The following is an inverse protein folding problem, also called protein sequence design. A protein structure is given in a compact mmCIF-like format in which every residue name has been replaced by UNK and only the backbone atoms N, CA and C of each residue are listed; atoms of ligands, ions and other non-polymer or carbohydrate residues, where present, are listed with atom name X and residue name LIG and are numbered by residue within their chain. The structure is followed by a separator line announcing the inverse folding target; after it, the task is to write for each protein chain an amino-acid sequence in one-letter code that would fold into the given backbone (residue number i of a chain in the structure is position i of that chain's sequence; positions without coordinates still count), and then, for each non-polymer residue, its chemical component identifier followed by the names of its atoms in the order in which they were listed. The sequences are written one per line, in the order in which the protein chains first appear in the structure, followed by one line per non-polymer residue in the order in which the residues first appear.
data_IF_676795741286
#
_entry.id   IF_676795741286
#
_cell.length_a   1.000
_cell.length_b   1.000
_cell.length_c   1.000
_cell.angle_alpha   90.00
_cell.angle_beta   90.00
_cell.angle_gamma   90.00
#
_symmetry.space_group_name_H-M   'P 1'
#
loop_
_entity.id
_entity.type
_entity.pdbx_description
1 polymer ?
#
# COMPACT_ATOMS: atom_id res chain seq x y z
N UNK A 1 -17.46 -18.87 -33.00
CA UNK A 1 -16.65 -19.22 -31.46
C UNK A 1 -15.80 -18.66 -30.85
N UNK A 2 -16.07 -17.76 -29.96
CA UNK A 2 -14.96 -17.37 -29.32
C UNK A 2 -13.78 -18.08 -28.58
N UNK A 3 -12.51 -18.35 -28.95
CA UNK A 3 -11.75 -18.76 -28.06
C UNK A 3 -10.87 -17.38 -27.24
N UNK A 4 -11.07 -18.12 -25.68
CA UNK A 4 -10.37 -17.12 -24.96
C UNK A 4 -8.75 -17.85 -25.10
N UNK A 5 -8.24 -17.30 -25.95
CA UNK A 5 -6.99 -17.32 -26.32
C UNK A 5 -6.31 -16.37 -24.99
N UNK A 6 -5.98 -17.11 -24.05
CA UNK A 6 -4.78 -15.84 -22.84
C UNK A 6 -5.11 -16.45 -21.47
N UNK A 7 -4.22 -16.10 -20.81
CA UNK A 7 -4.31 -16.32 -19.10
C UNK A 7 -5.45 -14.72 -18.88
N UNK A 8 -6.58 -15.20 -19.13
CA UNK A 8 -7.26 -14.07 -18.76
C UNK A 8 -7.46 -13.16 -17.29
N UNK A 9 -6.84 -13.86 -15.95
CA UNK A 9 -6.52 -13.41 -14.81
C UNK A 9 -5.34 -12.43 -14.80
N UNK A 10 -4.61 -12.39 -16.32
CA UNK A 10 -3.11 -11.39 -16.46
C UNK A 10 -3.92 -10.12 -16.84
N UNK A 11 -5.37 -9.95 -17.21
CA UNK A 11 -6.51 -8.72 -17.64
C UNK A 11 -6.82 -8.13 -16.45
N UNK A 12 -7.67 -9.05 -15.62
CA UNK A 12 -8.90 -9.09 -14.70
C UNK A 12 -7.98 -8.62 -13.13
N UNK A 13 -7.24 -9.29 -12.95
CA UNK A 13 -6.50 -9.44 -11.37
C UNK A 13 -4.95 -8.74 -11.67
N UNK A 14 -4.79 -7.73 -10.34
CA UNK A 14 -3.50 -7.01 -10.03
C UNK A 14 -3.24 -7.82 -8.33
N UNK A 15 -1.83 -8.45 -8.97
CA UNK A 15 -0.82 -8.98 -7.70
C UNK A 15 -0.98 -7.47 -6.93
N UNK A 16 -0.88 -7.46 -5.51
CA UNK A 16 -0.62 -6.43 -4.58
C UNK A 16 0.21 -7.10 -3.50
N UNK A 17 1.29 -5.93 -3.46
CA UNK A 17 2.17 -6.75 -2.18
C UNK A 17 2.08 -5.32 -1.75
N UNK A 18 1.73 -5.89 -0.37
CA UNK A 18 1.69 -4.83 0.55
C UNK A 18 2.91 -4.67 1.89
N UNK A 19 3.21 -3.51 1.64
CA UNK A 19 5.04 -3.49 2.61
C UNK A 19 4.54 -2.86 3.20
N UNK A 20 5.59 -2.63 4.51
CA UNK A 20 5.62 -1.69 5.24
C UNK A 20 6.81 -0.72 5.59
N UNK A 21 6.11 0.39 5.72
CA UNK A 21 6.97 1.88 5.39
C UNK A 21 6.99 2.26 6.80
N UNK A 22 6.99 1.77 7.96
CA UNK A 22 6.73 2.54 9.26
C UNK A 22 8.07 2.91 9.18
N UNK A 23 9.01 2.37 9.32
CA UNK A 23 10.80 3.53 9.66
C UNK A 23 11.00 4.24 8.59
N UNK A 24 10.48 4.95 7.74
CA UNK A 24 10.26 6.35 6.92
C UNK A 24 10.10 7.26 8.22
N UNK A 25 8.81 7.37 8.75
CA UNK A 25 8.78 7.94 9.68
C UNK A 25 9.39 7.53 10.87
N UNK A 26 9.80 6.35 11.53
CA UNK A 26 10.56 5.92 12.48
C UNK A 26 12.58 6.71 12.38
N UNK A 27 12.68 6.77 11.78
CA UNK A 27 13.76 7.20 10.85
C UNK A 27 14.30 8.73 10.64
N UNK A 28 12.80 9.30 10.27
CA UNK A 28 12.85 10.67 9.22
C UNK A 28 13.53 10.45 8.11
N UNK A 29 13.50 9.30 7.24
CA UNK A 29 14.18 9.13 6.16
C UNK A 29 12.90 9.02 4.72
N UNK A 30 13.47 9.37 3.53
CA UNK A 30 13.30 9.72 2.34
C UNK A 30 12.32 8.33 1.62
N UNK A 31 11.66 8.19 0.93
CA UNK A 31 11.24 6.61 0.42
C UNK A 31 12.23 6.48 -0.30
N UNK A 32 12.44 4.62 -0.38
CA UNK A 32 12.58 4.05 -0.94
C UNK A 32 12.10 3.44 -2.18
N UNK A 33 12.97 2.99 -2.53
CA UNK A 33 12.39 1.94 -3.96
C UNK A 33 11.32 1.02 -3.39
N UNK A 34 10.26 0.86 -3.80
CA UNK A 34 8.88 0.18 -3.07
C UNK A 34 9.53 -1.38 -2.51
N UNK A 35 10.51 -1.94 -3.56
CA UNK A 35 10.91 -3.63 -3.45
C UNK A 35 11.89 -3.58 -2.22
N UNK A 36 12.38 -2.54 -1.45
CA UNK A 36 13.08 -2.71 -0.87
C UNK A 36 12.72 -2.44 0.80
N UNK A 37 10.99 -2.71 0.72
CA UNK A 37 10.56 -2.53 1.98
C UNK A 37 10.33 -4.12 1.98
N UNK A 38 10.05 -3.82 3.68
CA UNK A 38 9.38 -5.46 4.19
C UNK A 38 8.01 -6.05 3.37
N UNK A 39 7.79 -7.12 3.10
CA UNK A 39 6.73 -7.72 2.60
C UNK A 39 5.75 -7.88 3.65
N UNK A 40 4.53 -7.67 3.80
CA UNK A 40 3.58 -7.75 5.04
C UNK A 40 2.94 -9.16 4.09
N UNK A 41 2.54 -8.65 3.03
CA UNK A 41 1.18 -9.63 2.69
C UNK A 41 1.24 -9.84 1.08
N UNK A 42 0.98 -10.57 0.44
CA UNK A 42 0.70 -10.32 -1.06
C UNK A 42 -0.74 -10.85 -1.22
N UNK A 43 -1.59 -10.19 -2.02
CA UNK A 43 -3.47 -10.49 -2.33
C UNK A 43 -3.43 -9.93 -3.85
N UNK A 44 -4.44 -11.12 -4.86
CA UNK A 44 -4.83 -10.96 -5.66
C UNK A 44 -6.08 -10.08 -5.94
N UNK A 45 -5.94 -8.90 -6.91
CA UNK A 45 -7.29 -8.06 -6.29
C UNK A 45 -7.78 -7.97 -7.89
N UNK A 46 -9.42 -7.90 -7.69
CA UNK A 46 -9.85 -7.72 -9.27
C UNK A 46 -9.32 -6.45 -10.00
N UNK A 47 -8.72 -5.94 -10.64
CA UNK A 47 -8.53 -5.06 -11.51
C UNK A 47 -9.41 -4.02 -11.55
N UNK A 48 -10.68 -3.77 -11.66
CA UNK A 48 -11.97 -3.19 -11.62
C UNK A 48 -11.89 -2.48 -9.94
N UNK A 49 -11.95 -1.50 -9.88
CA UNK A 49 -11.93 -0.55 -8.68
C UNK A 49 -11.19 -1.19 -7.49
N UNK A 50 -9.57 -1.29 -8.18
CA UNK A 50 -8.56 -1.35 -7.70
C UNK A 50 -8.31 -0.41 -6.82
N UNK A 51 -8.33 0.94 -7.27
CA UNK A 51 -8.06 2.09 -6.25
C UNK A 51 -8.80 2.07 -5.12
N UNK A 52 -10.61 2.05 -4.87
CA UNK A 52 -11.41 2.30 -4.56
C UNK A 52 -11.10 1.33 -3.26
N UNK A 53 -10.21 0.01 -3.43
CA UNK A 53 -10.21 -1.76 -3.15
C UNK A 53 -8.87 -0.85 -1.93
N UNK A 54 -7.46 -0.47 -2.98
CA UNK A 54 -6.61 0.12 -1.54
C UNK A 54 -6.55 0.47 -1.05
N UNK A 55 -8.17 1.79 -0.50
CA UNK A 55 -8.22 3.06 0.14
C UNK A 55 -8.93 2.34 1.11
N UNK A 56 -9.78 1.93 1.12
CA UNK A 56 -11.07 1.21 2.06
C UNK A 56 -10.96 0.07 2.50
N UNK A 57 -9.77 -0.85 2.18
CA UNK A 57 -9.88 -2.54 2.75
C UNK A 57 -8.47 -2.03 4.06
N UNK A 58 -8.85 -2.74 5.11
CA UNK A 58 -7.42 -3.13 6.56
C UNK A 58 -6.86 -4.07 5.61
N UNK A 59 -6.36 -4.17 5.02
CA UNK A 59 -4.99 -4.76 3.52
C UNK A 59 -4.05 -5.45 5.05
N UNK A 60 -4.16 -4.88 5.86
CA UNK A 60 -3.42 -5.80 7.05
C UNK A 60 -3.99 -4.92 8.53
N UNK A 61 -4.14 -6.23 8.91
CA UNK A 61 -4.56 -5.25 10.48
C UNK A 61 -3.60 -4.45 11.74
N UNK A 62 -3.90 -3.69 12.11
CA UNK A 62 -2.72 -2.83 13.04
C UNK A 62 -2.27 -1.86 12.37
N UNK A 63 -1.95 -1.77 10.52
CA UNK A 63 -1.46 -1.27 9.67
C UNK A 63 -2.49 -0.20 9.24
N UNK A 64 -1.87 1.43 8.82
CA UNK A 64 -2.46 2.27 7.85
C UNK A 64 -2.15 2.08 6.71
N UNK A 65 -3.12 2.52 5.51
CA UNK A 65 -3.06 2.70 4.05
C UNK A 65 -2.07 4.33 4.31
N UNK A 66 -1.43 4.29 3.94
CA UNK A 66 -0.10 5.44 3.30
C UNK A 66 -0.41 6.09 1.98
N UNK A 67 0.66 5.09 0.77
CA UNK A 67 0.67 5.25 0.17
C UNK A 67 -0.04 3.44 -1.27
N UNK A 68 0.08 3.94 -2.70
CA UNK A 68 0.32 2.91 -3.15
C UNK A 68 0.88 3.26 -4.33
N UNK A 69 1.54 2.40 -5.68
CA UNK A 69 2.19 2.47 -6.46
C UNK A 69 1.53 1.44 -7.22
N UNK A 70 1.59 2.05 -9.02
CA UNK A 70 0.89 0.56 -9.64
C UNK A 70 2.22 0.47 -10.71
N UNK A 71 2.43 -0.51 -11.29
CA UNK A 71 3.00 -0.75 -12.41
C UNK A 71 3.51 -0.12 -13.47
N UNK A 72 4.74 0.51 -13.77
CA UNK A 72 5.16 1.15 -14.69
C UNK A 72 4.51 1.23 -16.63
N UNK A 73 4.52 -0.40 -16.50
CA UNK A 73 3.80 -0.98 -17.82
C UNK A 73 3.05 -1.54 -17.43
N UNK A 74 1.57 -1.56 -17.83
CA UNK A 74 0.59 -1.87 -18.41
C UNK A 74 0.34 -3.42 -17.67
N UNK A 75 1.16 -4.78 -17.04
CA UNK A 75 1.10 -6.02 -16.53
C UNK A 75 2.43 -5.50 -15.65
N UNK A 76 2.31 -6.16 -14.08
CA UNK A 76 2.89 -5.91 -12.89
C UNK A 76 2.62 -5.67 -11.86
N UNK A 77 3.05 -5.53 -10.67
CA UNK A 77 2.99 -5.82 -8.83
C UNK A 77 2.42 -4.43 -9.03
N UNK A 78 1.26 -4.04 -8.22
CA UNK A 78 1.36 -2.88 -7.34
C UNK A 78 1.92 -2.98 -6.23
N UNK A 79 2.11 -1.89 -5.72
CA UNK A 79 2.89 -1.93 -4.33
C UNK A 79 1.62 -0.88 -3.13
N UNK A 80 2.02 -1.59 -1.90
CA UNK A 80 1.06 -0.21 -0.96
C UNK A 80 1.57 -0.28 0.49
N UNK A 81 2.25 0.88 0.24
CA UNK A 81 2.86 1.14 1.86
C UNK A 81 1.62 1.38 2.63
N UNK A 82 2.29 0.62 3.69
CA UNK A 82 1.30 0.94 5.42
C UNK A 82 1.91 1.20 6.14
N UNK A 83 1.59 1.86 7.34
CA UNK A 83 2.70 2.03 8.29
C UNK A 83 1.93 1.84 9.44
N UNK A 84 2.57 1.24 10.50
CA UNK A 84 1.95 0.73 11.72
C UNK A 84 1.15 1.81 12.77
N UNK A 85 -0.10 1.05 12.81
CA UNK A 85 -1.30 1.97 13.64
C UNK A 85 -0.59 2.61 15.18
N UNK A 86 0.29 1.95 15.58
CA UNK A 86 1.06 1.99 16.79
C UNK A 86 1.72 3.74 16.43
N UNK A 87 2.48 3.43 15.73
CA UNK A 87 3.76 4.35 15.38
C UNK A 87 2.91 5.84 15.03
N UNK A 88 1.81 5.28 13.98
CA UNK A 88 1.13 6.42 13.69
C UNK A 88 0.01 7.12 14.54
N UNK A 89 -0.41 6.78 15.33
CA UNK A 89 -0.95 6.72 16.42
C UNK A 89 0.04 7.87 17.66
N UNK A 90 0.94 7.23 17.69
CA UNK A 90 1.85 8.21 18.65
C UNK A 90 2.71 9.16 17.77
N UNK A 91 3.25 9.56 16.64
CA UNK A 91 3.25 11.07 15.92
C UNK A 91 2.53 11.63 16.18
N UNK A 92 0.61 11.45 15.75
CA UNK A 92 0.15 12.29 16.45
C UNK A 92 -0.14 13.13 17.92
N UNK A 93 0.18 12.58 19.06
CA UNK A 93 0.66 13.11 20.02
C UNK A 93 1.64 14.03 19.55
N UNK A 94 2.53 14.10 19.23
CA UNK A 94 3.60 15.06 18.92
C UNK A 94 3.48 16.17 17.90
N UNK A 95 2.31 16.08 17.05
CA UNK A 95 2.00 16.92 16.08
C UNK A 95 0.50 17.93 16.99
N UNK A 96 -0.01 17.14 17.91
CA UNK A 96 -1.13 17.78 18.25
C UNK A 96 -0.71 18.52 19.79
N UNK A 97 0.66 17.68 20.42
CA UNK A 97 0.96 18.45 21.51
C UNK A 97 2.04 19.99 21.07
N UNK A 98 2.31 20.08 19.61
CA UNK A 98 2.65 21.27 18.96
C UNK A 98 1.87 22.34 18.46
N UNK A 99 0.55 22.33 19.29
CA UNK A 99 -0.39 22.81 18.44
C UNK A 99 -0.73 23.62 19.70
N UNK A 100 0.13 24.03 20.84
CA UNK A 100 -0.32 25.61 21.48
C UNK A 100 -0.14 26.91 20.86
N UNK A 101 -1.63 27.45 20.78
CA UNK A 101 -2.25 28.42 20.48
C UNK A 101 -0.79 29.67 20.95
N UNK A 102 -0.51 30.17 20.58
CA UNK A 102 -0.09 31.61 20.53
C UNK A 102 -0.98 33.05 19.96
#
# INVERSE_FOLDING_TARGET
MAELSGKLWEWNLARVVVVDVTDDYRLMLGPMPSEFYPVLREVWLPRYRLQEVLQSDDLVTGYLYDWHEGPAQGSGSWYVGVVSEILARDARWYWAAGTEIA
#
